data_IF_806262901194
#
_entry.id   IF_806262901194
#
_cell.length_a   1.000
_cell.length_b   1.000
_cell.length_c   1.000
_cell.angle_alpha   90.00
_cell.angle_beta   90.00
_cell.angle_gamma   90.00
#
_symmetry.space_group_name_H-M   'P 1'
#
loop_
_entity.id
_entity.type
_entity.pdbx_description
1 polymer ?
#
# COMPACT_ATOMS: atom_id res chain seq x y z
N UNK A 1 4.59 3.20 -7.14
CA UNK A 1 4.31 3.40 -5.79
C UNK A 1 4.70 2.30 -4.75
N UNK A 2 4.69 0.94 -5.05
CA UNK A 2 5.40 -0.04 -4.15
C UNK A 2 7.03 0.11 -4.13
N UNK A 3 7.16 0.68 -5.05
CA UNK A 3 8.76 0.66 -5.09
C UNK A 3 9.71 1.21 -3.95
N UNK A 4 8.51 2.67 -4.67
CA UNK A 4 9.06 3.58 -3.61
C UNK A 4 8.60 3.83 -2.16
N UNK A 5 7.94 2.90 -1.91
CA UNK A 5 7.45 2.51 -0.37
C UNK A 5 8.51 1.83 0.44
N UNK A 6 8.57 0.84 -0.15
CA UNK A 6 9.50 -0.11 0.08
C UNK A 6 11.13 0.28 0.86
N UNK A 7 11.76 1.40 -0.82
CA UNK A 7 12.98 1.94 -0.74
C UNK A 7 12.86 3.38 0.65
N UNK A 8 11.52 3.77 0.64
CA UNK A 8 11.74 4.62 1.87
C UNK A 8 11.58 4.02 3.29
N UNK A 9 10.44 3.20 2.93
CA UNK A 9 10.29 2.64 4.86
C UNK A 9 11.58 1.71 5.35
N UNK A 10 11.98 0.94 4.04
CA UNK A 10 12.83 -0.59 4.43
C UNK A 10 13.89 -0.05 4.37
N UNK A 11 14.58 0.34 3.16
CA UNK A 11 15.65 0.91 2.86
C UNK A 11 16.55 2.23 3.59
N UNK A 12 15.43 3.08 3.76
CA UNK A 12 15.76 4.33 4.92
C UNK A 12 16.99 5.26 3.65
N UNK A 13 16.82 4.87 2.61
CA UNK A 13 17.43 5.83 1.30
C UNK A 13 19.23 5.17 1.07
N UNK A 14 19.77 3.96 1.74
CA UNK A 14 20.17 3.56 1.23
C UNK A 14 19.77 2.89 -0.48
N UNK A 15 20.78 2.50 -0.95
CA UNK A 15 20.89 2.10 -2.90
C UNK A 15 20.64 0.03 -2.64
N UNK A 16 19.70 0.01 -3.27
CA UNK A 16 19.08 -1.47 -3.65
C UNK A 16 20.27 -2.44 -4.79
N UNK A 17 20.69 -3.77 -3.58
CA UNK A 17 21.16 -4.08 -4.70
C UNK A 17 20.83 -4.43 -5.89
N UNK A 18 21.58 -4.44 -6.95
CA UNK A 18 21.19 -4.78 -8.70
C UNK A 18 20.35 -6.15 -8.43
N UNK A 19 19.56 -6.34 -8.47
CA UNK A 19 18.25 -7.48 -8.69
C UNK A 19 17.63 -7.12 -10.00
N UNK A 20 17.15 -8.42 -10.05
CA UNK A 20 15.65 -8.66 -11.10
C UNK A 20 15.11 -7.79 -10.56
N UNK A 21 14.56 -7.10 -11.60
CA UNK A 21 12.95 -6.04 -11.63
C UNK A 21 12.20 -6.70 -12.47
N UNK A 22 10.86 -6.29 -12.35
CA UNK A 22 9.78 -6.30 -13.11
C UNK A 22 8.60 -5.40 -12.82
N UNK A 23 7.76 -5.18 -13.78
CA UNK A 23 6.89 -3.88 -14.72
C UNK A 23 5.80 -4.01 -13.59
N UNK A 24 5.34 -5.57 -12.91
CA UNK A 24 4.21 -5.42 -12.70
C UNK A 24 3.98 -6.48 -11.03
N UNK A 25 3.03 -5.80 -10.51
CA UNK A 25 3.19 -6.77 -9.21
C UNK A 25 2.59 -7.92 -9.48
N UNK A 26 1.72 -7.80 -10.85
CA UNK A 26 1.33 -9.81 -10.97
C UNK A 26 2.15 -10.51 -11.37
N UNK A 27 3.14 -10.00 -12.32
CA UNK A 27 4.45 -10.84 -12.79
C UNK A 27 5.34 -11.25 -11.10
N UNK A 28 5.67 -10.14 -10.66
CA UNK A 28 6.39 -10.60 -9.49
C UNK A 28 5.74 -11.56 -8.55
N UNK A 29 4.44 -11.23 -8.18
CA UNK A 29 3.52 -12.57 -7.76
C UNK A 29 3.54 -14.19 -8.38
N UNK A 30 3.65 -13.92 -9.74
CA UNK A 30 3.63 -15.18 -10.47
C UNK A 30 5.56 -15.99 -10.53
N UNK A 31 6.22 -15.44 -10.34
CA UNK A 31 7.98 -15.40 -9.97
C UNK A 31 8.43 -16.15 -8.98
N UNK A 32 7.74 -15.52 -7.87
CA UNK A 32 7.74 -15.66 -6.53
C UNK A 32 7.35 -17.17 -6.56
N UNK A 33 5.87 -17.31 -6.50
CA UNK A 33 5.28 -18.64 -6.75
C UNK A 33 6.42 -19.82 -7.41
N UNK A 34 6.66 -19.35 -8.60
CA UNK A 34 7.31 -20.28 -9.55
C UNK A 34 9.01 -20.39 -9.40
N UNK A 35 9.85 -19.69 -8.72
CA UNK A 35 11.11 -19.64 -8.38
C UNK A 35 11.01 -19.82 -6.56
N UNK A 36 11.22 -20.96 -6.06
CA UNK A 36 11.25 -21.03 -4.67
C UNK A 36 13.02 -20.27 -3.89
N UNK A 37 12.98 -19.79 -2.67
CA UNK A 37 14.01 -19.41 -2.06
C UNK A 37 13.80 -17.60 -2.86
N UNK A 38 13.10 -17.43 -3.36
CA UNK A 38 12.77 -15.82 -4.09
C UNK A 38 12.53 -15.02 -3.47
N UNK A 39 12.83 -13.74 -3.05
CA UNK A 39 12.21 -12.70 -1.84
C UNK A 39 12.03 -11.85 -2.49
N UNK A 40 10.51 -10.66 -2.59
CA UNK A 40 10.10 -9.47 -2.92
C UNK A 40 9.10 -8.89 -2.10
N UNK A 41 8.65 -7.83 -2.77
CA UNK A 41 7.68 -7.26 -2.30
C UNK A 41 6.73 -6.76 -2.86
N UNK A 42 5.40 -6.74 -2.25
CA UNK A 42 3.93 -6.69 -3.05
C UNK A 42 3.36 -6.25 -2.20
N UNK A 43 2.23 -5.12 -2.71
CA UNK A 43 0.96 -4.65 -2.27
C UNK A 43 -0.05 -5.84 -1.93
N UNK A 44 -0.73 -5.57 -0.88
CA UNK A 44 -1.71 -6.68 -0.07
C UNK A 44 -2.70 -6.78 -1.42
N UNK A 45 -3.15 -6.46 -2.24
CA UNK A 45 -4.04 -6.54 -2.99
C UNK A 45 -3.62 -7.80 -4.11
N UNK A 46 -2.37 -8.13 -4.56
CA UNK A 46 -1.52 -9.23 -4.94
C UNK A 46 -0.76 -10.00 -4.31
N UNK A 47 -1.03 -10.27 -2.85
CA UNK A 47 -1.11 -11.36 -1.65
C UNK A 47 -1.76 -12.59 -2.24
N UNK A 48 -1.28 -13.75 -2.22
CA UNK A 48 -2.81 -15.07 -2.73
C UNK A 48 -1.83 -16.05 -1.89
N UNK A 49 -2.57 -17.49 -2.12
CA UNK A 49 -2.33 -18.46 -0.89
C UNK A 49 -0.56 -19.21 -1.85
N UNK A 50 -0.45 -18.72 -3.04
CA UNK A 50 0.63 -18.98 -3.58
C UNK A 50 2.12 -17.97 -3.41
N UNK A 51 1.83 -17.44 -2.49
CA UNK A 51 2.84 -16.47 -2.05
C UNK A 51 3.16 -16.76 -0.17
N UNK A 52 4.25 -16.72 0.12
CA UNK A 52 4.40 -17.07 1.99
C UNK A 52 4.75 -15.23 1.85
N UNK A 53 3.48 -14.62 3.08
CA UNK A 53 3.40 -13.81 3.81
C UNK A 53 4.56 -13.58 5.19
N UNK A 54 5.76 -13.09 5.11
CA UNK A 54 6.57 -12.75 5.81
C UNK A 54 5.87 -11.59 7.27
N UNK A 55 6.41 -12.12 8.72
CA UNK A 55 6.02 -11.09 9.31
C UNK A 55 7.16 -10.20 9.53
N UNK A 56 7.56 -9.28 10.10
CA UNK A 56 8.83 -8.13 10.36
C UNK A 56 8.33 -7.80 11.85
N UNK A 57 9.53 -7.82 12.67
CA UNK A 57 9.17 -7.83 14.20
C UNK A 57 8.34 -8.25 14.89
N UNK A 58 8.17 -9.53 14.31
CA UNK A 58 6.75 -10.49 15.13
C UNK A 58 5.63 -9.43 14.38
N UNK A 59 5.13 -9.01 13.50
CA UNK A 59 4.41 -8.39 13.39
C UNK A 59 3.81 -8.48 12.00
N UNK A 60 2.13 -9.16 12.05
CA UNK A 60 2.02 -9.72 10.53
C UNK A 60 1.29 -8.85 9.94
N UNK A 61 1.53 -8.92 8.38
CA UNK A 61 0.88 -7.86 7.13
C UNK A 61 -0.34 -7.93 7.36
N UNK A 62 -1.18 -7.14 8.09
CA UNK A 62 -2.96 -7.12 7.92
C UNK A 62 -3.14 -5.66 7.94
N UNK A 63 -4.58 -6.00 8.32
CA UNK A 63 -5.17 -4.41 7.59
C UNK A 63 -4.94 -3.48 9.52
N UNK A 64 -5.34 -4.36 10.47
CA UNK A 64 -5.65 -3.86 11.63
C UNK A 64 -3.74 -3.38 12.11
N UNK A 65 -3.32 -4.26 11.75
CA UNK A 65 -1.56 -3.46 11.96
C UNK A 65 -1.29 -2.65 11.09
N UNK A 66 -1.74 -2.15 9.97
CA UNK A 66 -1.64 -1.25 9.12
C UNK A 66 -2.02 0.43 9.55
N UNK A 67 -3.66 -0.21 9.86
CA UNK A 67 -4.39 1.25 10.48
C UNK A 67 -3.39 2.19 11.89
N UNK A 68 -3.05 0.89 12.53
CA UNK A 68 -2.52 1.35 13.78
C UNK A 68 -1.09 1.73 14.01
N UNK A 69 -0.67 1.81 12.63
CA UNK A 69 1.10 1.76 12.46
C UNK A 69 2.15 0.58 13.08
N UNK A 70 1.72 -0.32 13.72
CA UNK A 70 2.53 -1.75 13.42
C UNK A 70 2.90 -2.00 13.36
N UNK A 71 2.45 -2.01 11.45
CA UNK A 71 3.13 -2.78 10.12
C UNK A 71 3.77 -1.70 9.68
N UNK A 72 4.62 -1.07 9.28
CA UNK A 72 5.39 -0.14 9.17
C UNK A 72 5.73 0.35 7.78
N UNK A 73 4.99 -0.71 6.95
CA UNK A 73 5.92 -0.41 5.15
C UNK A 73 4.16 -0.09 4.65
N UNK A 74 3.92 1.21 4.12
CA UNK A 74 3.02 1.20 4.07
C UNK A 74 2.89 2.97 3.15
N UNK A 75 2.06 2.98 1.98
CA UNK A 75 1.89 4.30 1.54
C UNK A 75 0.15 4.64 1.16
N UNK A 76 -0.30 5.49 1.26
CA UNK A 76 -1.54 5.89 0.40
C UNK A 76 -1.68 5.74 -1.14
N UNK A 77 -2.62 5.38 -1.65
CA UNK A 77 -2.94 5.65 -3.24
C UNK A 77 -3.20 6.84 -3.35
N UNK A 78 -3.07 7.13 -4.67
CA UNK A 78 -3.12 8.86 -4.84
C UNK A 78 -3.75 8.83 -6.23
N UNK A 79 -5.06 10.21 -6.08
CA UNK A 79 -5.55 10.24 -7.17
C UNK A 79 -4.93 11.76 -8.08
N UNK A 80 -3.96 11.70 -8.61
CA UNK A 80 -3.74 13.34 -8.99
C UNK A 80 -4.66 13.93 -10.08
N UNK A 81 -4.90 15.19 -9.68
CA UNK A 81 -5.53 16.42 -10.95
C UNK A 81 -4.65 17.74 -10.96
N UNK A 82 -4.43 18.35 -12.11
CA UNK A 82 -4.48 19.44 -12.39
C UNK A 82 -5.22 20.53 -11.19
N UNK A 83 -4.27 21.53 -11.04
CA UNK A 83 -4.94 22.61 -10.12
C UNK A 83 -6.09 23.17 -10.18
N UNK A 84 -6.65 23.51 -11.85
CA UNK A 84 -8.14 23.56 -12.28
C UNK A 84 -8.73 22.07 -12.60
N UNK A 85 -9.82 21.70 -11.76
CA UNK A 85 -10.66 20.22 -11.95
C UNK A 85 -11.78 20.72 -12.46
N UNK A 86 -12.29 19.72 -13.38
CA UNK A 86 -13.57 20.08 -13.66
C UNK A 86 -14.91 19.75 -12.88
N UNK A 87 -16.04 20.19 -12.47
CA UNK A 87 -17.03 19.82 -11.77
C UNK A 87 -17.26 18.00 -12.08
N UNK A 88 -17.31 17.25 -13.34
CA UNK A 88 -17.15 15.94 -13.04
C UNK A 88 -16.45 15.29 -12.48
N UNK A 89 -15.30 15.83 -12.50
CA UNK A 89 -13.92 15.20 -12.13
C UNK A 89 -14.01 15.27 -10.30
N UNK A 90 -14.39 16.41 -9.75
CA UNK A 90 -14.30 17.12 -8.34
C UNK A 90 -15.09 15.73 -7.95
N UNK A 91 -16.73 15.72 -8.78
CA UNK A 91 -17.82 14.79 -7.85
C UNK A 91 -17.26 13.30 -8.08
N UNK A 92 -16.50 12.90 -9.04
CA UNK A 92 -15.81 11.25 -8.94
C UNK A 92 -14.94 11.00 -8.21
N UNK A 93 -13.91 12.09 -7.76
CA UNK A 93 -13.38 12.14 -6.56
C UNK A 93 -14.16 12.12 -5.01
N UNK A 94 -14.84 13.10 -5.18
CA UNK A 94 -15.82 13.10 -4.12
C UNK A 94 -16.49 11.72 -4.07
N UNK A 95 -16.93 10.88 -4.96
CA UNK A 95 -17.70 9.78 -4.91
C UNK A 95 -16.60 8.54 -4.41
N UNK A 96 -15.32 8.51 -4.71
CA UNK A 96 -14.61 7.46 -4.16
C UNK A 96 -14.13 7.74 -2.66
N UNK A 97 -14.60 8.47 -2.57
CA UNK A 97 -14.50 8.71 -1.21
C UNK A 97 -15.13 8.73 0.03
N UNK A 98 -16.72 8.71 -0.47
CA UNK A 98 -17.72 7.92 0.01
C UNK A 98 -17.80 6.97 1.43
N UNK A 99 -18.39 6.84 1.94
CA UNK A 99 -18.37 5.37 2.97
C UNK A 99 -18.55 4.25 1.93
N UNK A 100 -19.54 4.00 1.46
CA UNK A 100 -19.46 3.21 0.14
C UNK A 100 -18.78 2.78 -0.46
N UNK A 101 -18.30 3.59 -1.37
CA UNK A 101 -16.55 2.90 -2.24
C UNK A 101 -15.61 2.39 -0.90
N UNK A 102 -15.80 3.32 0.11
CA UNK A 102 -14.81 3.02 0.94
C UNK A 102 -14.59 1.60 1.62
N UNK A 103 -15.81 1.03 1.94
CA UNK A 103 -16.26 0.04 2.85
C UNK A 103 -16.72 -0.80 1.99
N UNK A 104 -16.98 -1.06 0.94
CA UNK A 104 -16.96 -1.88 -0.15
C UNK A 104 -16.24 -2.28 -1.12
N UNK A 105 -16.36 -1.08 -2.26
CA UNK A 105 -15.13 -1.73 -3.41
C UNK A 105 -13.50 -1.59 -3.00
N UNK A 106 -13.12 -0.51 -2.13
CA UNK A 106 -11.64 -0.58 -1.51
C UNK A 106 -11.36 -1.63 -0.95
N UNK A 107 -12.51 -2.06 0.31
CA UNK A 107 -12.43 -3.47 1.07
C UNK A 107 -11.91 -4.71 0.32
N UNK A 108 -13.03 -4.75 -0.71
CA UNK A 108 -13.31 -6.09 -2.24
C UNK A 108 -11.93 -5.75 -2.69
N UNK A 109 -11.18 -5.02 -3.06
CA UNK A 109 -10.25 -5.39 -4.19
C UNK A 109 -8.72 -5.13 -2.91
N UNK A 110 -8.74 -5.33 -1.54
CA UNK A 110 -7.82 -5.95 -0.96
C UNK A 110 -7.30 -4.71 -0.59
N UNK A 111 -7.44 -2.88 -0.66
CA UNK A 111 -7.15 -2.42 0.42
C UNK A 111 -7.48 -1.72 1.45
N UNK A 112 -6.77 -1.20 1.84
CA UNK A 112 -7.42 -0.53 3.11
C UNK A 112 -8.48 0.93 3.29
N UNK A 113 -9.10 1.16 3.59
CA UNK A 113 -10.32 2.09 3.76
C UNK A 113 -9.20 3.42 4.94
N UNK A 114 -9.09 4.52 4.23
CA UNK A 114 -8.60 5.59 4.84
C UNK A 114 -9.40 6.06 5.82
N UNK A 115 -10.64 5.68 6.12
CA UNK A 115 -11.77 5.81 7.34
C UNK A 115 -11.89 4.73 8.22
N UNK A 116 -10.65 3.58 8.50
CA UNK A 116 -10.53 3.02 9.25
C UNK A 116 -8.80 3.09 9.85
N UNK A 117 -8.35 4.73 9.01
CA UNK A 117 -6.57 4.31 10.03
C UNK A 117 -6.87 5.27 10.72
N UNK A 118 -6.31 5.16 12.18
CA UNK A 118 -5.68 5.41 13.43
C UNK A 118 -4.62 6.53 13.35
N UNK A 119 -3.59 6.60 12.07
CA UNK A 119 -2.57 7.05 12.33
C UNK A 119 -2.44 7.61 10.89
N UNK A 120 -1.73 9.22 9.92
CA UNK A 120 -1.19 9.92 8.85
C UNK A 120 0.10 9.64 8.55
N UNK A 121 0.21 9.31 7.65
CA UNK A 121 1.84 9.17 7.15
C UNK A 121 2.01 10.72 6.01
N UNK A 122 2.81 11.68 6.35
CA UNK A 122 3.02 13.08 5.65
C UNK A 122 4.08 12.55 4.25
N UNK A 123 4.17 13.66 3.88
CA UNK A 123 5.41 13.41 2.70
C UNK A 123 6.52 12.77 2.37
N UNK A 124 6.88 13.08 4.04
CA UNK A 124 8.40 12.72 4.67
C UNK A 124 8.30 11.87 5.37
N UNK A 125 6.57 10.86 5.11
CA UNK A 125 7.09 9.44 6.08
C UNK A 125 6.96 9.59 7.99
N UNK A 126 6.70 11.20 7.88
CA UNK A 126 6.47 10.99 9.28
C UNK A 126 5.06 10.23 9.91
N UNK A 127 4.96 9.82 10.90
CA UNK A 127 3.43 9.63 11.69
C UNK A 127 3.03 10.36 12.67
N UNK A 128 1.48 10.60 12.35
CA UNK A 128 0.87 11.40 13.21
C UNK A 128 -0.49 10.58 13.59
N UNK A 129 -1.19 10.70 14.93
CA UNK A 129 -2.27 10.23 15.24
C UNK A 129 -3.65 10.94 14.63
N UNK A 130 -4.48 10.47 14.05
CA UNK A 130 -5.53 11.04 13.46
C UNK A 130 -6.52 11.66 14.73
N UNK A 131 -6.59 12.77 14.99
CA UNK A 131 -7.57 13.19 15.90
C UNK A 131 -9.06 13.73 14.80
N UNK A 132 -10.21 12.94 15.58
CA UNK A 132 -11.48 12.40 15.48
C UNK A 132 -12.31 13.02 16.17
#
# INVERSE_FOLDING_TARGET
GTRKAFESDVLKGESAIKAQEQDSSGTVQKMIAATPGSISYLAFPYLNKDVQKLSIDNVKPNAKNVENNDWKIWAYEHMYTKKKVDKKVKKFIDYIYTKEVQQNLVKTLGYITIHDMKVQKDENGNIEKIQR
#
